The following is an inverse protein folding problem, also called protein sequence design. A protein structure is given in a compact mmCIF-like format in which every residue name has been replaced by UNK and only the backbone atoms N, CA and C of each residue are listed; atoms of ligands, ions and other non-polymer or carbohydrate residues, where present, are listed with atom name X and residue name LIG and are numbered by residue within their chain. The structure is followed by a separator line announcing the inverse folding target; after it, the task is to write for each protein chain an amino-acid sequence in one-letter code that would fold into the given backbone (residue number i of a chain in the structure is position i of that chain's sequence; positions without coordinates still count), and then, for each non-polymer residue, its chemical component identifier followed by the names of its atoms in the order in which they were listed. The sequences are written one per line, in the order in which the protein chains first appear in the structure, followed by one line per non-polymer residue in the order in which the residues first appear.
data_IF_802623025922
#
_entry.id   IF_802623025922
#
_cell.length_a   1.000
_cell.length_b   1.000
_cell.length_c   1.000
_cell.angle_alpha   90.00
_cell.angle_beta   90.00
_cell.angle_gamma   90.00
#
_symmetry.space_group_name_H-M   'P 1'
#
loop_
_entity.id
_entity.type
_entity.pdbx_description
1 polymer ?
#
# COMPACT_ATOMS: atom_id res chain seq x y z
N UNK A 1 -18.45 -0.42 -59.04
CA UNK A 1 -17.88 0.80 -57.81
C UNK A 1 -18.77 0.94 -57.35
N UNK A 2 -19.24 0.60 -56.48
CA UNK A 2 -20.35 0.98 -55.37
C UNK A 2 -19.60 1.66 -54.16
N UNK A 3 -19.72 2.96 -54.13
CA UNK A 3 -19.22 3.45 -52.40
C UNK A 3 -20.18 3.67 -51.66
N UNK A 4 -19.50 3.12 -50.28
CA UNK A 4 -20.49 2.66 -48.71
C UNK A 4 -20.19 4.30 -48.15
N UNK A 5 -21.13 4.57 -47.60
CA UNK A 5 -20.32 5.92 -46.77
C UNK A 5 -20.91 5.63 -45.55
N UNK A 6 -19.98 6.13 -44.71
CA UNK A 6 -19.91 5.39 -43.33
C UNK A 6 -21.20 6.59 -42.22
N UNK A 7 -22.11 5.73 -41.95
CA UNK A 7 -22.97 6.19 -40.55
C UNK A 7 -21.95 6.55 -39.57
N UNK A 8 -22.69 7.95 -39.27
CA UNK A 8 -21.44 8.20 -37.89
C UNK A 8 -22.82 8.44 -37.16
N UNK A 9 -22.91 7.31 -35.68
CA UNK A 9 -23.64 7.30 -35.15
C UNK A 9 -23.35 8.21 -33.24
N UNK A 10 -23.80 9.57 -33.44
CA UNK A 10 -23.53 10.08 -32.46
C UNK A 10 -24.21 9.55 -31.17
N UNK A 11 -23.65 9.05 -30.47
CA UNK A 11 -23.59 8.99 -28.90
C UNK A 11 -24.09 10.16 -27.82
N UNK A 12 -25.30 10.63 -28.11
CA UNK A 12 -25.51 11.56 -26.55
C UNK A 12 -25.54 11.21 -25.37
N UNK A 13 -24.30 11.59 -24.30
CA UNK A 13 -24.53 11.20 -23.01
C UNK A 13 -25.20 12.21 -22.22
N UNK A 14 -26.39 11.63 -21.72
CA UNK A 14 -27.47 12.49 -20.55
C UNK A 14 -26.00 13.01 -19.41
N UNK A 15 -25.93 14.33 -19.49
CA UNK A 15 -25.57 14.85 -18.53
C UNK A 15 -26.08 14.56 -17.43
N UNK A 16 -25.91 13.33 -16.58
CA UNK A 16 -27.02 13.55 -15.04
C UNK A 16 -26.46 14.89 -13.91
N UNK A 17 -27.23 16.09 -14.06
CA UNK A 17 -26.94 16.81 -13.41
C UNK A 17 -27.21 16.03 -11.92
N UNK A 18 -26.40 15.88 -11.17
CA UNK A 18 -26.33 15.86 -9.41
C UNK A 18 -27.02 16.89 -8.73
N UNK A 19 -28.81 16.44 -8.47
CA UNK A 19 -29.52 17.62 -7.62
C UNK A 19 -28.46 17.76 -6.85
N UNK A 20 -27.56 18.95 -5.91
CA UNK A 20 -26.87 18.92 -4.85
C UNK A 20 -27.89 19.31 -3.79
N UNK A 21 -27.89 18.21 -2.91
CA UNK A 21 -28.55 17.83 -1.65
C UNK A 21 -28.59 19.55 -0.96
N UNK A 22 -29.43 20.05 -0.50
CA UNK A 22 -29.91 21.15 0.06
C UNK A 22 -28.94 21.80 1.10
N UNK A 23 -27.93 22.22 1.10
CA UNK A 23 -26.87 22.63 1.78
C UNK A 23 -27.33 22.74 3.12
N UNK A 24 -26.95 22.35 4.33
CA UNK A 24 -27.77 22.47 5.43
C UNK A 24 -27.41 23.43 6.18
N UNK A 25 -28.50 24.40 6.26
CA UNK A 25 -28.75 25.48 6.67
C UNK A 25 -28.43 26.01 8.22
N UNK A 26 -27.95 27.22 8.49
CA UNK A 26 -27.75 27.78 9.65
C UNK A 26 -29.08 26.95 10.82
N UNK A 27 -29.09 27.08 12.16
CA UNK A 27 -30.52 27.01 12.92
C UNK A 27 -29.93 27.97 14.04
N UNK A 28 -31.44 28.92 13.90
CA UNK A 28 -31.51 29.65 15.03
C UNK A 28 -32.28 29.34 16.35
N UNK A 29 -32.02 28.99 17.44
CA UNK A 29 -33.08 28.82 18.44
C UNK A 29 -32.74 29.86 19.09
N UNK A 30 -34.07 30.15 19.53
CA UNK A 30 -34.80 31.59 20.18
C UNK A 30 -34.73 30.64 22.08
N UNK A 31 -35.18 31.97 22.70
CA UNK A 31 -35.40 31.87 24.31
C UNK A 31 -36.77 31.14 24.24
N UNK A 32 -37.77 30.40 23.72
CA UNK A 32 -38.93 30.39 23.88
C UNK A 32 -38.98 29.01 23.29
N UNK A 33 -37.85 28.41 22.84
CA UNK A 33 -37.74 26.80 22.02
C UNK A 33 -37.90 26.98 20.69
N UNK A 34 -38.40 28.06 20.09
CA UNK A 34 -38.54 27.94 18.59
C UNK A 34 -37.18 27.55 17.53
N UNK A 35 -37.56 27.30 16.20
CA UNK A 35 -35.95 27.09 15.92
C UNK A 35 -36.78 27.55 14.24
N UNK A 36 -35.35 28.46 13.86
CA UNK A 36 -35.68 29.63 12.94
C UNK A 36 -34.72 29.18 11.82
N UNK A 37 -34.61 28.71 10.36
CA UNK A 37 -33.59 27.87 9.68
C UNK A 37 -33.29 28.83 8.62
N UNK A 38 -32.21 29.67 9.08
CA UNK A 38 -31.49 30.79 8.27
C UNK A 38 -30.34 31.33 8.91
N UNK A 39 -29.23 31.89 8.12
CA UNK A 39 -28.40 32.64 8.02
C UNK A 39 -28.36 33.75 9.01
N UNK A 40 -27.69 34.49 9.93
CA UNK A 40 -27.40 35.21 10.47
C UNK A 40 -26.41 36.14 9.60
N UNK A 41 -27.25 37.28 9.12
CA UNK A 41 -26.34 38.12 7.79
C UNK A 41 -26.24 39.57 8.43
N UNK A 42 -24.45 39.83 8.70
CA UNK A 42 -24.53 41.29 9.40
C UNK A 42 -24.19 41.84 8.87
N UNK A 43 -24.24 42.06 6.96
CA UNK A 43 -24.08 43.10 6.30
C UNK A 43 -25.30 43.59 6.08
N UNK A 44 -26.73 43.36 6.52
CA UNK A 44 -27.75 44.17 7.03
C UNK A 44 -27.61 45.29 7.78
N UNK A 45 -27.89 46.24 7.69
CA UNK A 45 -28.02 47.56 8.71
C UNK A 45 -29.09 47.46 9.94
N UNK A 46 -29.34 46.91 10.74
CA UNK A 46 -30.42 47.12 11.69
C UNK A 46 -30.17 47.25 12.65
N UNK A 47 -31.72 48.21 13.40
CA UNK A 47 -31.82 49.03 14.45
C UNK A 47 -30.63 48.09 15.39
N UNK A 48 -29.86 48.57 16.26
CA UNK A 48 -29.34 48.60 17.72
C UNK A 48 -30.02 47.65 18.47
N UNK A 49 -29.80 46.72 19.30
CA UNK A 49 -30.08 45.69 20.17
C UNK A 49 -30.65 44.15 19.03
N UNK A 50 -30.94 44.75 17.70
CA UNK A 50 -31.26 43.39 16.46
C UNK A 50 -30.30 42.88 15.73
N UNK A 51 -30.78 41.63 15.26
CA UNK A 51 -30.26 40.34 14.16
C UNK A 51 -31.32 40.40 13.15
N UNK A 52 -30.41 40.10 11.95
CA UNK A 52 -30.85 40.08 10.59
C UNK A 52 -30.64 38.88 10.25
N UNK A 53 -31.26 37.80 9.89
CA UNK A 53 -31.54 36.36 9.82
C UNK A 53 -32.32 35.95 8.57
N UNK A 54 -31.08 35.74 7.87
CA UNK A 54 -31.74 35.64 6.24
C UNK A 54 -32.18 34.08 6.18
N UNK A 55 -33.14 34.03 5.87
CA UNK A 55 -34.28 32.53 5.60
C UNK A 55 -34.88 32.65 4.54
N UNK A 56 -35.55 31.34 3.77
CA UNK A 56 -35.40 30.92 2.32
C UNK A 56 -36.84 32.39 2.00
N UNK A 57 -37.55 32.62 3.30
CA UNK A 57 -38.54 33.20 2.71
C UNK A 57 -38.24 35.31 2.78
N UNK A 58 -37.10 35.00 2.79
CA UNK A 58 -36.67 36.89 3.16
C UNK A 58 -35.69 37.15 4.55
N UNK A 59 -35.41 38.66 4.72
CA UNK A 59 -34.62 38.73 5.71
C UNK A 59 -36.02 39.51 6.73
N UNK A 60 -35.43 37.94 8.08
CA UNK A 60 -36.25 38.27 9.10
C UNK A 60 -35.46 39.07 10.41
N UNK A 61 -35.83 40.08 10.20
CA UNK A 61 -35.52 41.14 11.43
C UNK A 61 -35.83 41.09 12.86
N UNK A 62 -35.00 40.52 13.89
CA UNK A 62 -35.60 40.71 15.54
C UNK A 62 -35.11 41.00 16.52
N UNK A 63 -35.08 40.99 17.76
CA UNK A 63 -33.95 41.34 18.58
C UNK A 63 -33.21 39.84 18.98
N UNK A 64 -32.21 40.66 19.56
CA UNK A 64 -31.04 40.10 19.81
C UNK A 64 -31.18 39.27 20.98
N UNK A 65 -31.85 39.48 21.99
CA UNK A 65 -31.84 38.92 23.43
C UNK A 65 -33.17 38.12 23.15
N UNK A 66 -33.77 37.62 21.79
CA UNK A 66 -34.66 36.72 21.75
C UNK A 66 -33.77 35.28 21.24
N UNK A 67 -32.53 35.58 20.73
CA UNK A 67 -32.30 34.34 20.47
C UNK A 67 -31.27 33.38 21.50
N UNK A 68 -31.37 32.80 22.02
CA UNK A 68 -30.29 31.63 23.01
C UNK A 68 -29.36 31.27 22.41
N UNK A 69 -29.17 30.85 21.38
CA UNK A 69 -27.94 30.09 20.83
C UNK A 69 -27.81 30.47 18.94
N UNK A 70 -26.99 30.35 18.22
CA UNK A 70 -27.39 29.81 16.85
C UNK A 70 -26.06 29.01 16.44
N UNK A 71 -26.88 27.51 15.80
CA UNK A 71 -26.44 26.92 15.51
C UNK A 71 -25.55 26.87 14.22
N UNK A 72 -24.62 26.84 14.12
CA UNK A 72 -24.11 26.98 12.42
C UNK A 72 -23.39 25.98 11.84
N UNK A 73 -24.17 25.58 10.43
CA UNK A 73 -23.80 24.63 9.82
C UNK A 73 -22.60 24.51 9.41
N UNK A 74 -22.11 23.59 8.57
CA UNK A 74 -20.90 23.22 8.27
C UNK A 74 -20.40 24.14 6.95
N UNK A 75 -21.00 24.45 6.38
CA UNK A 75 -20.89 25.57 5.25
C UNK A 75 -20.61 26.95 5.69
N UNK A 76 -21.12 27.77 7.15
CA UNK A 76 -20.81 28.54 7.73
C UNK A 76 -19.73 28.44 8.40
N UNK A 77 -19.21 27.67 9.35
CA UNK A 77 -18.21 27.64 9.75
C UNK A 77 -16.91 27.20 9.19
N UNK A 78 -17.20 26.71 7.79
CA UNK A 78 -15.91 26.72 6.62
C UNK A 78 -16.08 27.80 6.37
N UNK A 79 -16.74 28.71 5.78
CA UNK A 79 -16.32 29.98 5.33
C UNK A 79 -15.46 30.82 6.38
N UNK A 80 -15.48 30.54 7.27
CA UNK A 80 -14.63 31.65 8.28
C UNK A 80 -13.72 30.95 8.68
N UNK A 81 -12.90 29.85 7.91
CA UNK A 81 -11.76 28.87 8.39
C UNK A 81 -11.23 29.26 7.16
N UNK A 82 -9.84 29.97 7.01
CA UNK A 82 -8.84 30.20 5.64
C UNK A 82 -8.07 28.52 5.55
N UNK A 83 -7.97 28.47 4.02
CA UNK A 83 -7.30 26.90 3.85
C UNK A 83 -5.90 27.13 4.09
N UNK A 84 -5.44 28.01 4.48
CA UNK A 84 -3.69 28.22 5.08
C UNK A 84 -3.64 28.15 7.41
N UNK A 85 -4.79 28.12 7.58
CA UNK A 85 -5.09 28.01 8.74
C UNK A 85 -5.21 26.77 9.50
N UNK A 86 -4.61 26.22 9.79
CA UNK A 86 -4.75 24.70 10.28
C UNK A 86 -4.83 24.50 11.47
N UNK A 87 -4.87 25.43 12.58
CA UNK A 87 -5.25 25.96 13.53
C UNK A 87 -7.18 25.84 13.58
N UNK A 88 -7.25 26.69 12.52
CA UNK A 88 -9.22 26.47 12.51
C UNK A 88 -9.23 25.73 11.88
N UNK A 89 -8.69 24.93 10.88
CA UNK A 89 -9.25 23.56 9.70
C UNK A 89 -9.13 21.84 10.74
N UNK A 90 -8.15 22.11 11.69
CA UNK A 90 -8.63 21.19 12.79
C UNK A 90 -9.37 21.72 13.65
N UNK A 91 -9.66 22.51 14.10
CA UNK A 91 -10.82 22.83 15.42
C UNK A 91 -11.90 22.46 14.50
N UNK A 92 -12.15 22.50 13.36
CA UNK A 92 -13.28 22.75 12.57
C UNK A 92 -13.31 21.32 12.18
N UNK A 93 -12.39 20.32 12.35
CA UNK A 93 -12.88 18.91 11.73
C UNK A 93 -12.84 18.11 12.97
N UNK A 94 -12.61 18.52 14.42
CA UNK A 94 -12.86 17.98 15.51
C UNK A 94 -14.51 18.34 15.64
N UNK A 95 -15.02 19.56 15.40
CA UNK A 95 -16.13 19.40 15.42
C UNK A 95 -16.84 18.90 14.54
N UNK A 96 -16.84 18.36 13.29
CA UNK A 96 -16.94 17.65 12.31
C UNK A 96 -17.56 16.38 12.89
N UNK A 97 -16.77 15.87 13.29
CA UNK A 97 -16.74 14.62 14.26
C UNK A 97 -17.83 14.44 15.30
N UNK A 98 -18.36 15.55 15.87
CA UNK A 98 -19.16 15.91 17.15
C UNK A 98 -20.49 15.92 16.04
N UNK A 99 -20.42 16.00 15.24
CA UNK A 99 -21.66 15.70 13.94
C UNK A 99 -21.94 14.61 13.27
N UNK A 100 -20.87 13.58 13.56
CA UNK A 100 -21.12 12.63 12.42
C UNK A 100 -21.11 13.18 10.86
N UNK A 101 -20.06 13.70 10.64
CA UNK A 101 -19.55 14.43 9.71
C UNK A 101 -18.45 13.84 9.01
N UNK A 102 -18.45 12.74 8.91
CA UNK A 102 -16.49 12.20 8.71
C UNK A 102 -15.60 12.44 7.98
N UNK A 103 -16.38 12.66 6.37
CA UNK A 103 -16.05 12.97 5.44
C UNK A 103 -15.68 14.33 5.36
N UNK A 104 -16.04 15.11 5.71
CA UNK A 104 -15.89 16.51 5.57
C UNK A 104 -14.67 16.64 6.46
N UNK A 105 -14.75 15.68 7.92
CA UNK A 105 -13.16 15.93 8.95
C UNK A 105 -12.07 15.50 7.94
N UNK A 106 -12.69 14.52 7.05
CA UNK A 106 -11.36 13.92 6.76
C UNK A 106 -10.30 14.81 6.05
N UNK A 107 -11.36 15.40 5.15
CA UNK A 107 -11.28 16.51 3.44
C UNK A 107 -10.52 17.58 4.51
N UNK A 108 -10.51 18.20 5.74
CA UNK A 108 -10.14 19.44 6.52
C UNK A 108 -9.03 18.95 6.85
N UNK A 109 -8.61 17.62 7.83
CA UNK A 109 -7.65 17.16 8.33
C UNK A 109 -6.06 17.33 6.95
N UNK A 110 -6.80 16.35 5.64
CA UNK A 110 -6.20 16.40 5.02
C UNK A 110 -5.10 17.99 4.57
N UNK A 111 -5.96 18.65 4.61
CA UNK A 111 -5.89 20.64 4.38
C UNK A 111 -4.93 20.88 5.70
N UNK A 112 -5.80 20.69 7.07
CA UNK A 112 -4.67 20.39 7.99
C UNK A 112 -3.04 20.27 8.01
N UNK A 113 -2.96 19.14 7.49
CA UNK A 113 -1.64 18.65 7.88
C UNK A 113 -0.73 18.99 6.88
N UNK A 114 -1.53 19.06 5.09
CA UNK A 114 -0.70 20.31 4.27
C UNK A 114 -0.22 21.17 4.46
N UNK A 115 -0.25 22.42 5.68
CA UNK A 115 -0.56 23.30 5.97
C UNK A 115 1.78 23.42 6.86
N UNK A 116 2.60 23.90 6.36
CA UNK A 116 3.42 23.72 6.99
C UNK A 116 3.59 23.98 8.94
N UNK A 117 4.17 23.36 9.46
CA UNK A 117 4.41 23.48 10.66
C UNK A 117 2.87 23.50 11.35
N UNK A 118 1.69 22.54 11.20
CA UNK A 118 0.58 22.51 11.42
C UNK A 118 0.62 21.84 12.80
N UNK A 119 -0.58 21.64 13.95
CA UNK A 119 -0.90 20.68 14.52
C UNK A 119 -0.36 19.40 14.32
N UNK A 120 0.53 19.01 15.60
CA UNK A 120 0.78 17.42 15.24
C UNK A 120 -0.09 16.60 15.67
N UNK A 121 -0.77 17.20 16.35
CA UNK A 121 -2.36 16.15 17.00
C UNK A 121 -3.42 16.50 15.47
N UNK A 122 -3.41 16.93 14.43
CA UNK A 122 -4.10 16.81 12.90
C UNK A 122 -3.34 15.90 12.54
N UNK A 123 -2.37 15.27 12.40
CA UNK A 123 -1.62 14.47 11.89
C UNK A 123 -2.18 13.28 12.47
N UNK A 124 -2.30 13.10 13.74
CA UNK A 124 -2.62 12.05 14.49
C UNK A 124 -3.82 11.78 14.06
N UNK A 125 -5.09 12.23 14.43
CA UNK A 125 -6.30 12.36 14.37
C UNK A 125 -7.07 12.42 12.58
N UNK A 126 -5.81 12.63 11.47
CA UNK A 126 -6.26 12.49 10.18
C UNK A 126 -5.99 10.73 10.21
N UNK A 127 -4.26 10.09 10.85
CA UNK A 127 -4.36 8.76 10.51
C UNK A 127 -5.16 7.71 11.19
N UNK A 128 -5.64 8.31 12.10
CA UNK A 128 -7.16 7.40 13.10
C UNK A 128 -8.24 7.42 12.18
N UNK A 129 -8.84 8.73 11.38
CA UNK A 129 -9.71 8.72 10.47
C UNK A 129 -9.83 7.82 9.47
N UNK A 130 -8.67 7.88 8.79
CA UNK A 130 -8.61 7.10 7.68
C UNK A 130 -8.77 5.93 8.01
N UNK A 131 -7.82 4.85 9.42
CA UNK A 131 -7.97 3.63 9.49
C UNK A 131 -9.29 3.40 10.02
N UNK A 132 -10.52 4.21 10.46
CA UNK A 132 -11.39 3.79 10.80
C UNK A 132 -12.60 3.75 9.29
N UNK A 133 -12.06 4.71 8.54
CA UNK A 133 -13.04 4.69 7.06
C UNK A 133 -12.50 4.03 6.25
N UNK A 134 -10.84 4.09 5.61
CA UNK A 134 -10.76 3.02 4.86
C UNK A 134 -9.67 1.98 5.18
N UNK A 135 -9.23 1.65 6.14
CA UNK A 135 -8.80 0.52 6.91
C UNK A 135 -7.37 0.86 7.10
N UNK A 136 -6.48 -0.39 7.45
CA UNK A 136 -5.01 -0.38 7.73
C UNK A 136 -4.57 0.28 6.84
N UNK A 137 -4.24 -0.20 5.70
CA UNK A 137 -3.25 -0.53 4.36
C UNK A 137 -3.19 1.21 4.28
N UNK A 138 -4.31 1.97 4.10
CA UNK A 138 -4.37 3.19 4.01
C UNK A 138 -3.65 4.55 5.20
N UNK A 139 -4.01 3.59 6.10
CA UNK A 139 -3.69 4.44 7.78
C UNK A 139 -1.99 4.59 7.76
N UNK A 140 -1.67 3.14 7.40
CA UNK A 140 0.30 3.29 7.72
C UNK A 140 0.90 4.22 7.39
N UNK A 141 1.11 4.74 6.19
CA UNK A 141 1.74 5.73 5.81
C UNK A 141 1.35 7.25 6.59
N UNK A 142 0.30 7.40 6.50
CA UNK A 142 -0.18 8.78 7.70
C UNK A 142 0.50 8.67 9.02
N UNK A 143 0.09 7.16 9.77
CA UNK A 143 0.66 7.12 10.83
C UNK A 143 2.09 7.20 11.32
N UNK A 144 3.06 6.98 9.92
CA UNK A 144 4.22 6.75 9.76
C UNK A 144 4.52 8.17 9.72
N UNK A 145 4.12 8.98 8.81
CA UNK A 145 4.14 10.39 9.25
C UNK A 145 4.47 11.98 10.12
N UNK A 146 2.97 10.97 10.63
CA UNK A 146 3.03 11.28 11.83
C UNK A 146 4.20 11.42 13.25
N UNK A 147 4.36 9.82 12.99
CA UNK A 147 6.18 9.26 13.83
C UNK A 147 7.21 10.38 13.53
N UNK A 148 7.08 10.56 12.08
CA UNK A 148 8.42 11.27 11.56
C UNK A 148 8.42 12.63 11.71
N UNK A 149 7.36 13.39 11.98
CA UNK A 149 7.04 14.79 12.37
C UNK A 149 7.23 15.30 13.69
N UNK A 150 8.04 13.77 14.51
CA UNK A 150 8.23 14.53 15.67
C UNK A 150 6.58 13.94 16.99
N UNK A 151 6.31 13.15 16.04
CA UNK A 151 4.75 12.49 17.35
C UNK A 151 5.30 11.97 18.58
N UNK A 152 4.84 12.44 19.40
CA UNK A 152 5.02 10.93 20.71
C UNK A 152 3.81 10.70 21.78
N UNK A 153 2.29 11.14 21.06
CA UNK A 153 1.32 10.74 21.96
C UNK A 153 1.16 8.69 21.73
N UNK A 154 1.11 8.17 22.98
CA UNK A 154 1.30 6.88 22.57
C UNK A 154 0.26 6.34 22.17
N UNK A 155 -0.73 6.09 21.79
CA UNK A 155 -1.95 5.70 21.56
C UNK A 155 -1.75 5.72 19.75
N UNK A 156 -1.48 6.52 18.78
CA UNK A 156 -1.17 6.93 18.04
C UNK A 156 0.21 5.47 17.71
N UNK A 157 0.89 5.69 18.13
CA UNK A 157 2.63 5.08 18.15
C UNK A 157 2.08 3.74 18.31
N UNK A 158 1.31 3.39 19.21
CA UNK A 158 1.11 1.66 19.64
C UNK A 158 0.23 1.50 18.77
N UNK A 159 -0.44 2.06 17.97
CA UNK A 159 -1.41 1.81 16.56
C UNK A 159 -0.71 1.80 15.53
N UNK A 160 0.24 1.98 15.23
CA UNK A 160 1.08 2.29 14.30
C UNK A 160 2.01 0.82 14.37
N UNK A 161 2.32 0.41 15.69
CA UNK A 161 3.27 -0.43 16.04
C UNK A 161 2.25 -1.60 15.76
N UNK A 162 0.87 -2.10 16.19
CA UNK A 162 0.07 -3.01 15.77
C UNK A 162 -0.31 -3.46 14.71
N UNK A 163 -0.01 -1.76 13.34
CA UNK A 163 -0.16 -1.96 12.59
C UNK A 163 0.96 -2.93 11.32
N UNK A 164 2.12 -2.24 11.75
CA UNK A 164 3.61 -2.74 11.83
C UNK A 164 4.22 -4.60 11.85
N UNK A 165 3.67 -4.50 13.09
CA UNK A 165 3.57 -6.19 13.48
C UNK A 165 2.70 -7.14 12.30
N UNK A 166 1.35 -6.37 12.07
CA UNK A 166 0.52 -7.50 11.48
C UNK A 166 1.46 -6.93 10.21
N UNK A 167 1.71 -6.36 9.54
CA UNK A 167 2.54 -6.50 8.01
C UNK A 167 3.32 -7.51 8.13
N UNK A 168 3.70 -7.35 9.22
CA UNK A 168 5.61 -8.17 9.08
C UNK A 168 4.65 -9.81 9.20
N UNK A 169 3.39 -10.01 10.17
CA UNK A 169 3.18 -11.05 10.23
C UNK A 169 2.33 -11.80 8.92
N UNK A 170 1.72 -10.89 8.21
CA UNK A 170 0.96 -11.03 7.15
C UNK A 170 1.90 -11.42 5.64
N UNK A 171 3.14 -10.97 5.52
CA UNK A 171 4.21 -11.10 5.17
C UNK A 171 5.24 -12.08 5.31
N UNK A 172 5.21 -13.01 6.27
CA UNK A 172 5.64 -14.16 6.87
C UNK A 172 4.94 -15.41 6.41
N UNK A 173 3.36 -15.26 6.81
CA UNK A 173 2.63 -15.92 6.27
C UNK A 173 2.74 -16.05 4.84
N UNK A 174 2.74 -15.05 4.33
CA UNK A 174 2.19 -15.11 2.80
C UNK A 174 3.98 -15.89 2.04
N UNK A 175 5.07 -15.23 2.79
CA UNK A 175 6.24 -16.41 2.66
C UNK A 175 6.52 -17.23 3.08
N UNK A 176 5.22 -18.10 3.70
CA UNK A 176 5.95 -19.49 4.38
C UNK A 176 5.35 -20.56 3.53
N UNK A 177 6.85 -21.56 3.11
CA UNK A 177 6.52 -22.36 2.01
C UNK A 177 5.53 -23.44 2.19
N UNK A 178 5.09 -23.17 1.27
CA UNK A 178 3.88 -24.53 1.40
C UNK A 178 4.08 -25.87 1.64
N UNK A 179 3.45 -26.76 2.57
CA UNK A 179 4.03 -28.43 3.26
C UNK A 179 3.45 -28.60 1.89
N UNK A 180 4.00 -28.73 0.60
CA UNK A 180 3.94 -29.36 -0.67
C UNK A 180 3.48 -30.83 -0.79
N UNK A 181 2.80 -31.17 -2.21
CA UNK A 181 3.06 -32.78 -2.15
C UNK A 181 4.26 -32.95 -2.50
N UNK A 182 4.11 -34.49 -2.52
CA UNK A 182 5.41 -35.62 -3.32
C UNK A 182 5.82 -34.55 -4.27
N UNK A 183 7.17 -34.46 -4.39
CA UNK A 183 8.23 -33.65 -5.87
C UNK A 183 7.68 -33.85 -6.85
N UNK A 184 7.48 -33.46 -8.19
CA UNK A 184 7.27 -33.81 -9.07
C UNK A 184 8.29 -34.63 -9.62
N UNK A 185 7.02 -35.34 -10.80
CA UNK A 185 8.46 -36.43 -11.09
C UNK A 185 8.85 -35.91 -12.67
N UNK A 186 10.01 -36.26 -12.33
CA UNK A 186 11.88 -35.75 -13.17
C UNK A 186 10.93 -35.21 -13.79
N UNK A 187 10.80 -33.88 -14.29
CA UNK A 187 10.80 -32.69 -15.09
C UNK A 187 11.79 -31.80 -15.27
N UNK A 188 12.27 -31.63 -16.19
CA UNK A 188 13.72 -30.16 -16.65
C UNK A 188 13.21 -28.54 -16.22
N UNK A 189 12.99 -28.52 -15.50
CA UNK A 189 12.80 -27.73 -15.05
C UNK A 189 14.44 -26.17 -15.62
N UNK A 190 14.41 -24.95 -14.75
CA UNK A 190 15.13 -23.88 -15.42
C UNK A 190 16.59 -24.42 -14.33
N UNK A 191 16.47 -25.05 -13.60
CA UNK A 191 17.35 -26.01 -12.91
C UNK A 191 18.54 -26.54 -13.50
N UNK A 192 17.87 -26.92 -15.10
CA UNK A 192 19.31 -27.97 -15.65
C UNK A 192 20.45 -27.12 -16.20
N UNK A 193 19.88 -25.69 -16.76
CA UNK A 193 21.53 -25.14 -17.16
C UNK A 193 21.61 -23.86 -17.36
N UNK A 194 22.35 -23.27 -17.69
CA UNK A 194 22.81 -21.86 -17.31
C UNK A 194 23.28 -20.98 -15.75
N UNK A 195 22.71 -21.47 -14.60
CA UNK A 195 23.18 -20.52 -13.43
C UNK A 195 24.73 -20.28 -13.13
N UNK A 196 24.60 -19.28 -13.00
CA UNK A 196 26.57 -18.54 -12.49
C UNK A 196 26.06 -18.17 -11.04
N UNK A 197 26.90 -18.20 -10.60
CA UNK A 197 27.70 -17.19 -8.53
C UNK A 197 27.55 -15.50 -9.78
N UNK A 198 26.64 -14.79 -8.82
CA UNK A 198 26.88 -13.30 -8.94
C UNK A 198 28.10 -12.96 -8.91
N UNK A 199 28.55 -11.57 -9.40
CA UNK A 199 29.48 -10.67 -9.06
C UNK A 199 30.03 -10.34 -7.58
N UNK A 200 31.34 -11.05 -6.88
CA UNK A 200 31.56 -10.71 -5.50
C UNK A 200 31.88 -9.16 -4.91
N UNK A 201 31.69 -8.30 -5.78
CA UNK A 201 31.43 -7.04 -5.77
C UNK A 201 30.21 -6.35 -4.95
N UNK A 202 29.03 -7.13 -5.56
CA UNK A 202 27.92 -6.76 -4.54
C UNK A 202 27.09 -7.80 -3.59
N UNK A 203 27.89 -9.34 -3.74
CA UNK A 203 27.29 -10.14 -2.93
C UNK A 203 28.31 -11.17 -2.59
N UNK A 204 28.18 -12.52 -1.16
CA UNK A 204 28.98 -13.17 -0.42
C UNK A 204 29.01 -13.97 -2.11
N UNK A 205 30.36 -14.65 -2.06
CA UNK A 205 30.56 -15.62 -2.55
C UNK A 205 29.55 -16.97 -2.80
N UNK A 206 29.29 -17.30 -4.42
CA UNK A 206 28.49 -18.25 -4.45
C UNK A 206 28.58 -19.48 -5.69
N UNK A 207 29.07 -20.33 -5.09
CA UNK A 207 29.68 -21.61 -6.12
C UNK A 207 27.76 -22.10 -6.62
N UNK A 208 27.67 -22.52 -7.60
CA UNK A 208 26.57 -22.84 -8.49
C UNK A 208 27.17 -24.40 -8.91
N UNK A 209 26.27 -25.34 -9.13
CA UNK A 209 26.16 -26.59 -9.77
C UNK A 209 25.07 -27.58 -10.24
N UNK A 210 24.72 -28.10 -10.85
CA UNK A 210 23.75 -28.89 -11.40
C UNK A 210 24.08 -30.41 -10.52
N UNK A 211 23.22 -31.09 -9.91
CA UNK A 211 23.69 -31.96 -8.98
C UNK A 211 22.24 -33.48 -9.00
N UNK A 212 22.53 -34.23 -9.35
CA UNK A 212 21.89 -35.79 -9.55
C UNK A 212 21.67 -35.43 -7.49
N UNK A 213 20.07 -35.38 -7.21
CA UNK A 213 19.66 -35.92 -6.03
C UNK A 213 18.80 -37.37 -6.36
N UNK A 214 18.55 -38.31 -5.33
CA UNK A 214 18.04 -39.44 -5.63
C UNK A 214 17.17 -39.14 -4.24
N UNK A 215 15.83 -39.37 -4.87
CA UNK A 215 14.61 -39.04 -3.77
C UNK A 215 13.73 -40.85 -4.01
N UNK A 216 13.04 -41.49 -2.91
CA UNK A 216 12.02 -42.34 -2.94
C UNK A 216 11.12 -41.74 -4.36
N UNK A 217 10.69 -41.20 -4.88
CA UNK A 217 10.14 -40.91 -6.70
C UNK A 217 11.48 -41.10 -7.57
N UNK A 218 12.49 -41.35 -7.75
CA UNK A 218 13.76 -41.31 -8.18
C UNK A 218 15.14 -40.37 -8.34
N UNK A 219 15.64 -40.31 -9.24
CA UNK A 219 16.86 -39.78 -9.65
C UNK A 219 16.32 -38.44 -10.07
N UNK A 220 16.60 -37.23 -9.95
CA UNK A 220 16.27 -36.07 -10.02
C UNK A 220 17.65 -35.19 -10.40
N UNK A 221 17.59 -34.11 -11.48
CA UNK A 221 19.09 -33.16 -11.29
C UNK A 221 18.22 -31.70 -10.29
N UNK A 222 19.14 -31.26 -9.69
CA UNK A 222 18.46 -29.86 -8.85
C UNK A 222 19.95 -28.83 -8.97
N UNK A 223 19.36 -27.48 -8.85
CA UNK A 223 20.46 -26.45 -7.98
C UNK A 223 21.16 -26.60 -7.32
N UNK A 224 22.32 -27.03 -6.93
CA UNK A 224 23.03 -26.23 -5.61
C UNK A 224 23.55 -25.38 -5.78
N UNK A 225 23.53 -24.71 -4.82
CA UNK A 225 23.62 -23.31 -4.57
C UNK A 225 24.69 -23.39 -3.08
N UNK A 226 26.04 -23.17 -2.98
CA UNK A 226 26.66 -23.18 -2.39
C UNK A 226 26.72 -21.78 -1.81
N UNK A 227 26.46 -21.11 -0.61
CA UNK A 227 26.97 -20.02 -0.40
C UNK A 227 28.35 -19.99 0.90
N UNK A 228 29.13 -18.86 0.81
CA UNK A 228 29.58 -18.73 1.63
C UNK A 228 29.86 -17.07 2.29
N UNK A 229 30.69 -17.50 3.72
CA UNK A 229 30.60 -16.14 4.45
C UNK A 229 31.05 -14.93 3.92
N UNK A 230 30.98 -13.90 4.14
CA UNK A 230 31.27 -12.41 3.58
C UNK A 230 30.99 -11.33 4.44
N UNK A 231 31.09 -10.00 3.56
CA UNK A 231 31.11 -8.88 4.60
C UNK A 231 29.59 -8.41 3.69
N UNK A 232 29.23 -9.05 2.61
CA UNK A 232 27.56 -8.81 2.19
C UNK A 232 26.40 -9.41 2.91
N UNK A 233 25.46 -9.09 2.70
CA UNK A 233 24.41 -9.64 3.34
C UNK A 233 23.96 -10.59 2.84
N UNK A 234 24.15 -10.80 1.33
CA UNK A 234 23.84 -11.69 0.73
C UNK A 234 24.85 -12.52 -0.47
N UNK A 235 24.37 -13.91 -0.80
CA UNK A 235 25.14 -14.55 -1.90
C UNK A 235 23.95 -14.54 -2.85
N UNK A 236 24.34 -14.79 -3.86
CA UNK A 236 23.27 -14.52 -5.11
C UNK A 236 23.68 -15.35 -6.35
N UNK A 237 22.97 -16.88 -7.04
CA UNK A 237 23.03 -16.87 -8.29
C UNK A 237 22.23 -16.92 -9.58
N UNK A 238 22.44 -16.11 -10.93
CA UNK A 238 22.02 -15.53 -11.49
C UNK A 238 21.67 -16.56 -12.62
N UNK A 239 20.75 -16.26 -14.07
CA UNK A 239 20.54 -16.79 -14.78
C UNK A 239 20.08 -15.75 -16.04
N UNK A 240 20.78 -15.28 -17.20
CA UNK A 240 20.40 -14.64 -18.17
C UNK A 240 19.04 -15.09 -18.70
N UNK A 241 17.96 -14.51 -19.25
CA UNK A 241 17.01 -15.08 -19.56
C UNK A 241 16.16 -13.89 -20.72
N UNK A 242 16.94 -13.90 -21.55
CA UNK A 242 16.79 -12.46 -22.64
C UNK A 242 15.82 -12.85 -24.01
N UNK A 243 14.81 -11.87 -23.58
CA UNK A 243 13.42 -12.06 -24.21
C UNK A 243 12.50 -13.01 -23.63
N UNK A 244 12.60 -13.56 -22.44
CA UNK A 244 11.60 -14.33 -21.80
C UNK A 244 10.16 -12.95 -21.67
N UNK A 245 9.29 -14.03 -21.50
CA UNK A 245 7.72 -12.97 -21.28
C UNK A 245 7.23 -13.94 -20.44
N UNK A 246 6.92 -13.40 -19.23
CA UNK A 246 6.29 -13.97 -17.98
C UNK A 246 4.95 -13.44 -17.69
N UNK A 247 4.41 -12.49 -18.27
CA UNK A 247 3.18 -11.61 -18.24
C UNK A 247 1.83 -12.87 -17.93
N UNK A 248 1.65 -13.57 -18.94
CA UNK A 248 0.69 -14.69 -18.82
C UNK A 248 0.83 -15.79 -17.59
N UNK A 249 2.28 -15.76 -16.95
CA UNK A 249 2.81 -16.50 -15.94
C UNK A 249 3.20 -16.12 -14.99
N UNK A 250 2.42 -15.13 -14.16
CA UNK A 250 3.51 -14.36 -13.42
C UNK A 250 3.83 -15.18 -12.23
N UNK A 251 3.24 -16.17 -11.86
CA UNK A 251 3.80 -17.21 -10.65
C UNK A 251 5.04 -18.17 -10.96
N UNK A 252 6.32 -17.28 -10.58
CA UNK A 252 7.55 -18.30 -10.36
C UNK A 252 7.03 -19.48 -9.14
N UNK A 253 7.61 -20.76 -9.60
CA UNK A 253 6.82 -21.78 -8.49
C UNK A 253 8.63 -22.27 -8.79
N UNK A 254 8.98 -22.94 -7.57
CA UNK A 254 10.16 -23.81 -7.13
C UNK A 254 10.04 -24.96 -5.71
N UNK A 255 11.07 -25.70 -6.10
CA UNK A 255 10.79 -26.70 -4.39
C UNK A 255 12.06 -26.07 -3.92
N UNK A 256 12.48 -25.99 -2.64
CA UNK A 256 13.84 -25.94 -2.03
C UNK A 256 13.76 -26.25 -0.79
N UNK A 257 15.63 -27.14 -0.62
CA UNK A 257 15.79 -27.75 0.41
C UNK A 257 17.08 -27.03 1.01
N UNK A 258 17.10 -26.92 2.75
CA UNK A 258 17.62 -26.34 3.09
C UNK A 258 18.40 -27.69 3.84
N UNK A 259 19.95 -28.69 3.82
CA UNK A 259 20.22 -29.26 4.32
C UNK A 259 20.87 -28.75 6.04
N UNK A 260 21.34 -27.46 5.68
CA UNK A 260 21.60 -26.82 6.93
C UNK A 260 21.25 -27.03 8.73
N UNK A 261 21.55 -27.00 9.39
CA UNK A 261 20.96 -26.60 10.91
C UNK A 261 20.09 -25.79 11.35
N UNK A 262 20.06 -24.33 10.53
CA UNK A 262 19.38 -23.31 10.47
C UNK A 262 18.65 -23.25 9.55
N UNK A 263 17.25 -21.89 9.40
CA UNK A 263 16.62 -21.39 8.60
C UNK A 263 17.36 -20.56 7.76
N UNK A 264 16.86 -20.66 6.61
CA UNK A 264 17.63 -19.62 5.29
C UNK A 264 16.76 -19.27 4.65
N UNK A 265 17.16 -17.25 4.40
CA UNK A 265 15.82 -16.86 3.96
C UNK A 265 16.53 -16.62 2.26
N UNK A 266 14.98 -17.21 1.85
CA UNK A 266 15.80 -16.97 -0.07
C UNK A 266 14.73 -16.23 -0.36
N UNK A 267 15.22 -15.10 -1.42
CA UNK A 267 14.76 -14.18 -1.84
C UNK A 267 14.46 -14.66 -3.46
N UNK A 268 14.14 -13.72 -4.24
CA UNK A 268 14.36 -14.01 -5.87
C UNK A 268 14.55 -12.25 -6.37
N UNK A 269 15.55 -12.35 -6.93
CA UNK A 269 15.30 -10.47 -8.40
C UNK A 269 15.41 -10.70 -9.66
N UNK A 270 14.43 -10.12 -10.48
CA UNK A 270 14.29 -10.19 -11.38
C UNK A 270 14.79 -9.07 -12.05
N UNK A 271 15.40 -8.63 -13.35
CA UNK A 271 16.09 -7.48 -13.89
C UNK A 271 15.26 -7.52 -15.50
N UNK A 272 14.18 -6.58 -15.26
CA UNK A 272 13.38 -6.52 -16.77
C UNK A 272 13.27 -4.99 -17.27
N UNK A 273 12.92 -4.78 -18.59
CA UNK A 273 13.00 -4.03 -19.35
C UNK A 273 14.57 -3.51 -19.89
N UNK A 274 14.49 -1.90 -19.07
CA UNK A 274 16.10 -1.27 -19.10
C UNK A 274 16.76 -1.91 -17.87
N UNK A 275 16.82 -3.35 -17.57
CA UNK A 275 17.42 -3.59 -16.40
C UNK A 275 17.11 -3.14 -15.19
N UNK A 276 16.10 -2.69 -15.04
CA UNK A 276 15.16 -1.98 -13.95
C UNK A 276 15.15 -3.46 -12.85
N UNK A 277 16.22 -3.33 -11.71
CA UNK A 277 16.12 -4.20 -10.50
C UNK A 277 14.81 -4.28 -9.85
N UNK A 278 14.52 -5.40 -9.51
CA UNK A 278 13.02 -6.06 -8.60
C UNK A 278 13.57 -6.82 -7.83
N UNK A 279 13.52 -6.84 -6.57
CA UNK A 279 13.53 -7.58 -5.67
C UNK A 279 12.17 -8.41 -4.56
N UNK A 280 12.17 -9.95 -4.63
CA UNK A 280 11.09 -10.06 -3.91
C UNK A 280 11.39 -9.99 -1.86
N UNK A 281 10.41 -9.96 -1.39
CA UNK A 281 10.76 -10.62 0.18
C UNK A 281 11.19 -11.56 -0.03
N UNK A 282 11.43 -12.13 1.57
CA UNK A 282 12.14 -13.31 1.95
C UNK A 282 11.47 -14.45 1.90
N UNK A 283 11.46 -15.48 1.57
CA UNK A 283 10.72 -16.88 2.22
C UNK A 283 12.07 -17.71 2.75
N UNK A 284 11.57 -17.46 4.17
CA UNK A 284 12.05 -18.63 4.75
C UNK A 284 12.06 -20.03 4.74
N UNK A 285 13.18 -20.47 4.55
CA UNK A 285 13.11 -22.28 3.82
C UNK A 285 13.61 -22.86 5.14
N UNK A 286 12.95 -23.42 5.68
CA UNK A 286 13.20 -24.30 6.82
C UNK A 286 14.50 -25.33 7.21
N UNK A 287 15.24 -25.68 8.24
CA UNK A 287 16.27 -26.39 8.05
C UNK A 287 15.51 -28.28 7.87
N UNK A 288 16.39 -28.79 7.25
CA UNK A 288 16.29 -29.89 7.02
C UNK A 288 16.35 -30.88 5.55
N UNK A 289 16.37 -31.91 5.11
CA UNK A 289 16.25 -32.76 4.04
C UNK A 289 15.38 -32.95 3.11
N UNK A 290 14.11 -32.61 3.48
CA UNK A 290 12.93 -32.06 2.99
C UNK A 290 13.32 -31.04 1.99
N UNK A 291 12.40 -31.30 0.83
CA UNK A 291 11.67 -30.32 -0.41
C UNK A 291 9.98 -29.52 0.17
N UNK A 292 10.52 -27.83 0.63
CA UNK A 292 9.40 -27.25 0.23
C UNK A 292 9.25 -26.59 -0.69
N UNK A 293 7.51 -26.18 -1.25
CA UNK A 293 7.47 -25.37 -2.43
C UNK A 293 7.33 -24.09 -1.98
N UNK A 294 8.02 -23.28 -2.95
CA UNK A 294 7.62 -22.29 -2.79
C UNK A 294 7.21 -21.26 -3.90
N UNK A 295 6.74 -20.03 -3.88
CA UNK A 295 6.01 -19.30 -4.97
C UNK A 295 6.46 -17.86 -4.73
N UNK A 296 6.91 -16.80 -5.52
CA UNK A 296 6.68 -15.61 -6.10
C UNK A 296 5.76 -15.05 -7.33
N UNK A 297 4.99 -14.83 -6.36
CA UNK A 297 3.91 -13.74 -7.09
C UNK A 297 4.02 -12.25 -7.90
N UNK A 298 4.85 -12.27 -8.92
CA UNK A 298 5.67 -11.05 -9.37
C UNK A 298 4.10 -10.09 -9.34
N UNK A 299 2.93 -9.85 -9.52
CA UNK A 299 1.98 -8.97 -9.18
C UNK A 299 2.22 -8.30 -8.34
N UNK A 300 2.09 -8.65 -7.09
CA UNK A 300 2.44 -8.50 -5.74
C UNK A 300 2.95 -7.08 -5.80
N UNK A 301 2.76 -6.08 -5.00
CA UNK A 301 2.79 -4.74 -4.66
C UNK A 301 3.69 -4.54 -3.42
N UNK A 302 5.02 -5.54 -3.43
CA UNK A 302 5.55 -5.71 -2.51
C UNK A 302 7.60 -5.86 -2.85
N UNK A 303 7.71 -5.65 -4.22
CA UNK A 303 8.75 -5.46 -4.73
C UNK A 303 9.78 -4.52 -3.87
N UNK A 304 11.17 -4.55 -3.76
CA UNK A 304 12.01 -3.39 -4.08
C UNK A 304 12.17 -3.42 -5.08
N UNK A 305 12.04 -2.07 -5.91
CA UNK A 305 12.27 -1.52 -6.94
C UNK A 305 13.92 -0.41 -6.86
N UNK A 306 14.59 -0.73 -7.89
CA UNK A 306 16.31 0.01 -7.89
C UNK A 306 15.48 1.43 -8.68
N UNK A 307 15.83 2.91 -8.05
CA UNK A 307 16.88 2.73 -6.83
C UNK A 307 16.27 3.63 -5.93
N UNK A 308 15.25 3.39 -5.93
CA UNK A 308 14.26 4.26 -4.51
C UNK A 308 14.04 2.69 -3.54
N UNK A 309 14.22 1.48 -3.69
CA UNK A 309 14.78 0.30 -2.98
C UNK A 309 13.34 0.11 -2.19
N UNK A 310 12.47 1.09 -2.40
CA UNK A 310 11.12 0.88 -1.52
C UNK A 310 10.10 -0.42 -1.68
N UNK A 311 9.63 -1.30 -0.69
CA UNK A 311 8.70 -2.27 -1.10
C UNK A 311 7.39 -1.86 -1.43
N UNK A 312 7.05 -1.35 -2.35
CA UNK A 312 5.51 -1.10 -2.59
C UNK A 312 4.94 -0.82 -3.91
N UNK A 313 5.66 -1.52 -5.32
CA UNK A 313 5.33 -1.38 -6.53
C UNK A 313 4.92 -2.93 -7.29
N UNK A 314 4.04 -2.92 -7.92
CA UNK A 314 4.43 -4.08 -8.87
C UNK A 314 5.78 -4.26 -9.69
N UNK A 315 5.81 -5.54 -10.26
CA UNK A 315 7.27 -5.80 -11.14
C UNK A 315 6.58 -5.08 -12.58
N UNK A 316 7.32 -4.17 -13.13
CA UNK A 316 7.27 -3.75 -14.32
C UNK A 316 7.96 -4.26 -15.57
N UNK A 317 7.44 -4.29 -16.42
CA UNK A 317 7.67 -5.42 -18.28
C UNK A 317 8.21 -6.43 -18.26
N UNK A 318 7.34 -7.42 -17.16
CA UNK A 318 7.24 -8.46 -17.13
C UNK A 318 7.29 -9.38 -18.69
N UNK A 319 6.73 -8.48 -19.69
CA UNK A 319 6.77 -8.96 -21.14
C UNK A 319 8.37 -9.21 -21.50
N UNK A 320 9.39 -8.21 -20.78
CA UNK A 320 10.18 -8.03 -21.22
C UNK A 320 11.72 -8.15 -19.99
N UNK A 321 11.84 -9.63 -19.32
CA UNK A 321 12.66 -10.46 -18.37
C UNK A 321 13.93 -10.29 -18.97
N UNK A 322 14.92 -10.22 -18.41
CA UNK A 322 16.44 -10.47 -18.89
C UNK A 322 17.05 -11.19 -17.78
N UNK A 323 17.07 -11.23 -16.76
CA UNK A 323 17.74 -12.00 -15.62
C UNK A 323 16.75 -12.29 -14.48
N UNK A 324 16.93 -13.86 -14.08
CA UNK A 324 16.53 -14.06 -13.20
C UNK A 324 17.73 -14.46 -11.70
N UNK A 325 17.78 -13.99 -10.55
CA UNK A 325 18.34 -14.10 -9.58
C UNK A 325 17.72 -14.58 -8.67
N UNK A 326 18.21 -15.93 -7.79
CA UNK A 326 17.93 -16.44 -6.29
C UNK A 326 19.29 -15.93 -5.27
N UNK A 327 18.47 -15.41 -4.54
CA UNK A 327 19.35 -14.35 -3.46
C UNK A 327 18.97 -15.35 -2.21
N UNK A 328 20.37 -15.59 -1.64
CA UNK A 328 20.14 -16.42 -0.50
C UNK A 328 21.15 -15.38 0.66
N UNK A 329 20.21 -14.82 1.57
CA UNK A 329 20.56 -14.09 2.99
C UNK A 329 21.23 -14.80 3.56
N UNK A 330 22.78 -15.02 3.58
CA UNK A 330 23.30 -15.68 4.46
C UNK A 330 24.39 -14.88 5.52
N UNK A 331 24.39 -13.59 5.28
CA UNK A 331 25.45 -12.77 5.80
C UNK A 331 26.57 -13.34 6.09
N UNK A 332 26.75 -14.02 7.33
CA UNK A 332 28.26 -14.72 7.64
C UNK A 332 28.12 -16.23 7.88
N UNK A 333 27.00 -16.47 7.15
CA UNK A 333 26.80 -18.17 7.27
C UNK A 333 27.41 -19.09 6.16
N UNK A 334 27.66 -19.74 6.24
CA UNK A 334 28.11 -20.76 5.33
C UNK A 334 27.18 -21.68 5.19
N UNK A 335 26.86 -22.35 4.28
CA UNK A 335 26.01 -23.42 3.63
C UNK A 335 25.41 -23.68 1.98
N UNK A 336 24.36 -24.45 2.11
CA UNK A 336 23.89 -25.30 0.47
C UNK A 336 22.57 -24.90 1.12
N UNK A 337 22.02 -24.44 -0.52
CA UNK A 337 20.75 -24.51 -0.85
C UNK A 337 20.41 -25.12 -1.60
N UNK A 338 19.44 -25.93 -2.23
CA UNK A 338 18.79 -27.49 -3.11
C UNK A 338 17.96 -26.75 -4.06
N UNK A 339 17.61 -25.83 -5.09
CA UNK A 339 16.57 -25.57 -5.55
C UNK A 339 15.70 -26.38 -7.01
N UNK A 340 14.79 -26.72 -7.15
CA UNK A 340 14.49 -27.92 -7.87
C UNK A 340 13.21 -27.35 -8.46
N UNK A 341 12.89 -27.91 -9.96
CA UNK A 341 11.57 -27.61 -10.70
C UNK A 341 11.01 -26.14 -10.64
N UNK A 342 12.37 -25.73 -11.21
CA UNK A 342 12.24 -23.99 -10.90
C UNK A 342 11.22 -23.61 -12.62
N UNK A 343 10.10 -22.84 -12.52
CA UNK A 343 8.93 -22.47 -13.49
C UNK A 343 8.33 -21.52 -13.27
N UNK A 344 7.83 -20.80 -14.31
CA UNK A 344 6.50 -19.85 -14.63
C UNK A 344 5.42 -20.06 -14.86
N UNK A 345 4.45 -20.23 -13.63
CA UNK A 345 3.08 -20.78 -13.94
C UNK A 345 2.31 -19.86 -14.12
N UNK A 346 0.38 -19.99 -14.89
CA UNK A 346 -0.21 -18.92 -14.36
C UNK A 346 -0.77 -19.24 -12.84
N UNK A 347 -0.95 -18.13 -12.47
CA UNK A 347 -1.46 -17.86 -11.14
C UNK A 347 -2.98 -18.80 -11.34
N UNK A 348 -2.63 -20.10 -10.11
CA UNK A 348 -4.17 -20.88 -9.96
C UNK A 348 -4.83 -19.86 -9.27
N UNK A 349 -6.58 -20.06 -9.91
CA UNK A 349 -7.34 -18.89 -8.80
C UNK A 349 -7.85 -19.64 -7.73
#
# INVERSE_FOLDING_TARGET
MRCLLPLLLAVICPALAAEAAPAAQDVVLLTNGQRITGTVDDTVVVRDGSTAIRTRGGVLVMRRDLIERIEESYATRRAKVSDNDAAGLYALAKWCLTKSLREEAATLLSLAVAVPNGPIEARALYARLIDEMKGPEAAIPLYRAYRTAGGTASEPLARLKQLEDLLADHEKVANTPIEGPAKPAVNDGMEARAFTGESVQYFNACEVQVVKVTTEDGTNQVLRLTYHPGDKEKAAAKRPLPGISVKDTPMLTLYASNPTDKPVDLAIALKTGEYVWHESPTVAIPPGKGFVEVHFNLLEKNFKIAPDWTPNAPMAHLDDVKELLFLVYNGKAEGELLLDGIDFKKKEL
#
